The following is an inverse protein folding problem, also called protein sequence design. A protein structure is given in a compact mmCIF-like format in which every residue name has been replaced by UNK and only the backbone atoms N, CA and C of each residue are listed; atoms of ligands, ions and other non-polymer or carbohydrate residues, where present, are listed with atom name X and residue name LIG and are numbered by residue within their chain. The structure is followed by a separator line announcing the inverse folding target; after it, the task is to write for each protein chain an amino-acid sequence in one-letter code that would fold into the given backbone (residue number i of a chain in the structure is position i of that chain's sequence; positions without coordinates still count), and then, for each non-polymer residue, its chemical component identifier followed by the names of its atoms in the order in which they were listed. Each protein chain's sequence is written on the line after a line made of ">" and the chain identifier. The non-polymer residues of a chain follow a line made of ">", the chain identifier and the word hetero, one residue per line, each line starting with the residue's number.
data_IF_969770287233
#
_entry.id   IF_969770287233
#
_cell.length_a   1.000
_cell.length_b   1.000
_cell.length_c   1.000
_cell.angle_alpha   90.00
_cell.angle_beta   90.00
_cell.angle_gamma   90.00
#
_symmetry.space_group_name_H-M   'P 1'
#
loop_
_entity.id
_entity.type
_entity.pdbx_description
1 polymer ?
#
# COMPACT_ATOMS: atom_id res chain seq x y z
N UNK A 1 -29.66 -37.98 -24.29
CA UNK A 1 -30.48 -37.34 -23.79
C UNK A 1 -30.55 -37.53 -22.29
N UNK A 2 -30.25 -36.46 -21.43
CA UNK A 2 -30.89 -36.67 -19.78
C UNK A 2 -30.41 -35.19 -19.81
N UNK A 3 -30.47 -33.81 -20.66
CA UNK A 3 -30.04 -32.68 -19.96
C UNK A 3 -31.05 -31.99 -19.39
N UNK A 4 -31.40 -32.44 -17.69
CA UNK A 4 -31.78 -31.73 -16.56
C UNK A 4 -31.62 -32.17 -15.75
N UNK A 5 -30.52 -31.80 -15.26
CA UNK A 5 -30.14 -31.58 -14.05
C UNK A 5 -31.23 -31.32 -13.35
N UNK A 6 -31.57 -31.91 -12.33
CA UNK A 6 -32.61 -31.79 -11.52
C UNK A 6 -32.53 -29.89 -10.99
N UNK A 7 -33.43 -29.28 -11.19
CA UNK A 7 -33.77 -27.77 -10.58
C UNK A 7 -33.25 -27.28 -9.19
N UNK A 8 -33.88 -27.95 -8.66
CA UNK A 8 -33.94 -28.05 -7.05
C UNK A 8 -32.54 -28.16 -6.60
N UNK A 9 -31.27 -28.79 -7.58
CA UNK A 9 -29.71 -29.08 -7.00
C UNK A 9 -29.61 -27.48 -6.65
N UNK A 10 -29.60 -26.87 -8.39
CA UNK A 10 -29.26 -25.23 -8.61
C UNK A 10 -29.84 -24.32 -6.96
N UNK A 11 -30.46 -24.19 -7.08
CA UNK A 11 -31.55 -23.59 -6.05
C UNK A 11 -30.57 -23.05 -4.65
N UNK A 12 -29.84 -24.30 -4.25
CA UNK A 12 -28.72 -24.00 -3.04
C UNK A 12 -27.87 -23.37 -3.77
N UNK A 13 -26.94 -23.07 -4.46
CA UNK A 13 -25.96 -22.60 -4.86
C UNK A 13 -25.73 -21.43 -5.02
N UNK A 14 -26.99 -20.48 -5.53
CA UNK A 14 -26.83 -18.87 -5.91
C UNK A 14 -27.21 -18.71 -4.01
N UNK A 15 -26.80 -17.16 -4.46
CA UNK A 15 -26.95 -16.42 -2.63
C UNK A 15 -28.38 -15.54 -3.27
N UNK A 16 -28.55 -15.41 -4.48
CA UNK A 16 -29.65 -14.66 -4.93
C UNK A 16 -30.91 -15.51 -5.91
N UNK A 17 -32.17 -15.80 -5.77
CA UNK A 17 -32.52 -16.62 -6.70
C UNK A 17 -32.16 -16.59 -8.32
N UNK A 18 -31.43 -17.22 -8.84
CA UNK A 18 -31.48 -17.29 -9.99
C UNK A 18 -32.38 -16.54 -11.10
N UNK A 19 -32.40 -15.49 -12.30
CA UNK A 19 -33.86 -14.96 -12.84
C UNK A 19 -34.18 -16.62 -13.49
N UNK A 20 -35.23 -16.05 -13.60
CA UNK A 20 -36.19 -17.98 -14.20
C UNK A 20 -35.68 -17.59 -15.35
N UNK A 21 -34.89 -17.23 -16.37
CA UNK A 21 -34.53 -17.37 -17.49
C UNK A 21 -33.20 -18.57 -17.48
N UNK A 22 -32.52 -18.76 -16.83
CA UNK A 22 -31.85 -19.84 -16.64
C UNK A 22 -31.92 -21.16 -16.44
N UNK A 23 -33.73 -21.23 -16.55
CA UNK A 23 -34.57 -22.63 -16.17
C UNK A 23 -34.62 -23.54 -17.39
N UNK A 24 -34.51 -22.63 -18.96
CA UNK A 24 -34.99 -23.11 -20.00
C UNK A 24 -34.24 -22.81 -21.65
N UNK A 25 -32.62 -21.87 -21.24
CA UNK A 25 -32.34 -21.78 -22.03
C UNK A 25 -31.03 -22.39 -22.71
N UNK A 26 -30.19 -22.39 -23.66
CA UNK A 26 -28.90 -23.12 -24.07
C UNK A 26 -27.59 -22.53 -23.59
N UNK A 27 -26.54 -23.37 -23.78
CA UNK A 27 -24.93 -23.05 -23.05
C UNK A 27 -24.81 -21.38 -22.96
N UNK A 28 -25.31 -20.86 -24.10
CA UNK A 28 -24.56 -19.49 -24.04
C UNK A 28 -25.21 -18.39 -23.53
N UNK A 29 -26.85 -18.86 -23.64
CA UNK A 29 -27.69 -18.18 -22.13
C UNK A 29 -26.96 -18.75 -20.77
N UNK A 30 -26.60 -19.85 -20.72
CA UNK A 30 -26.21 -20.04 -19.24
C UNK A 30 -25.14 -18.99 -18.57
N UNK A 31 -24.29 -18.96 -19.61
CA UNK A 31 -22.95 -18.07 -19.59
C UNK A 31 -23.54 -16.59 -19.08
N UNK A 32 -24.20 -15.87 -19.97
CA UNK A 32 -24.94 -15.02 -19.59
C UNK A 32 -25.84 -14.63 -18.08
N UNK A 33 -26.36 -16.13 -17.73
CA UNK A 33 -27.12 -15.95 -16.32
C UNK A 33 -25.93 -15.86 -15.39
N UNK A 34 -24.76 -16.45 -15.71
CA UNK A 34 -23.90 -16.41 -14.34
C UNK A 34 -23.06 -15.44 -14.65
N UNK A 35 -22.64 -14.35 -15.34
CA UNK A 35 -22.25 -12.71 -14.94
C UNK A 35 -23.07 -12.33 -14.08
N UNK A 36 -24.49 -12.35 -13.19
CA UNK A 36 -24.95 -11.85 -12.65
C UNK A 36 -24.06 -11.72 -11.09
N UNK A 37 -23.97 -10.39 -10.51
CA UNK A 37 -23.35 -10.08 -9.64
C UNK A 37 -23.70 -10.38 -8.17
N UNK A 38 -23.94 -11.72 -7.89
CA UNK A 38 -24.44 -12.61 -6.84
C UNK A 38 -23.48 -13.58 -7.22
N UNK A 39 -22.95 -14.28 -8.30
CA UNK A 39 -22.28 -15.45 -8.56
C UNK A 39 -22.57 -16.59 -8.41
N UNK A 40 -22.38 -18.05 -8.80
CA UNK A 40 -22.29 -19.03 -7.81
C UNK A 40 -21.40 -18.79 -6.43
N UNK A 41 -21.73 -19.34 -5.95
CA UNK A 41 -21.28 -19.15 -4.10
C UNK A 41 -20.53 -17.99 -3.92
N UNK A 42 -20.95 -16.53 -4.69
CA UNK A 42 -20.11 -15.49 -4.58
C UNK A 42 -19.34 -15.42 -5.43
N UNK A 43 -18.79 -16.23 -6.03
CA UNK A 43 -17.58 -15.96 -7.12
C UNK A 43 -18.02 -14.30 -8.30
N UNK A 44 -16.81 -14.38 -7.96
CA UNK A 44 -16.94 -12.55 -8.62
C UNK A 44 -15.99 -12.59 -9.75
N UNK A 45 -15.99 -11.98 -10.52
CA UNK A 45 -14.96 -11.52 -12.03
C UNK A 45 -15.02 -10.27 -11.81
N UNK A 46 -12.61 -10.31 -11.16
CA UNK A 46 -12.54 -9.57 -11.36
C UNK A 46 -10.99 -9.55 -12.09
N UNK A 47 -11.08 -7.49 -12.62
CA UNK A 47 -9.83 -7.28 -13.50
C UNK A 47 -8.60 -7.04 -12.24
N UNK A 48 -7.86 -7.21 -12.53
CA UNK A 48 -6.57 -6.60 -12.12
C UNK A 48 -5.09 -6.75 -12.87
N UNK A 49 -3.91 -6.64 -12.40
CA UNK A 49 -2.92 -6.85 -12.62
C UNK A 49 -2.38 -8.12 -13.44
N UNK A 50 -3.14 -8.89 -13.06
CA UNK A 50 -2.65 -10.60 -13.20
C UNK A 50 -3.70 -10.67 -14.53
N UNK A 51 -4.70 -9.67 -14.38
CA UNK A 51 -5.64 -9.98 -15.62
C UNK A 51 -6.89 -10.06 -15.06
N UNK A 52 -8.00 -10.99 -15.89
CA UNK A 52 -9.40 -11.09 -15.96
C UNK A 52 -9.28 -12.67 -14.97
N UNK A 53 -9.71 -12.66 -13.74
CA UNK A 53 -9.33 -13.70 -12.97
C UNK A 53 -10.82 -13.99 -12.28
N UNK A 54 -11.65 -14.94 -11.71
CA UNK A 54 -12.23 -15.29 -11.42
C UNK A 54 -12.01 -15.37 -9.59
N UNK A 55 -12.91 -15.21 -8.66
CA UNK A 55 -12.40 -15.30 -7.24
C UNK A 55 -13.56 -15.59 -6.44
N UNK A 56 -13.59 -16.59 -5.53
CA UNK A 56 -14.31 -17.50 -4.94
C UNK A 56 -13.57 -17.16 -3.38
N UNK A 57 -14.64 -16.61 -2.75
CA UNK A 57 -13.70 -16.43 -1.39
C UNK A 57 -14.52 -17.65 0.02
N UNK A 58 -13.81 -18.47 0.37
CA UNK A 58 -13.78 -19.72 1.28
C UNK A 58 -13.67 -19.17 2.90
N UNK A 59 -14.26 -19.61 3.60
CA UNK A 59 -14.48 -19.91 4.76
C UNK A 59 -14.71 -21.25 5.34
N UNK A 60 -14.50 -21.61 7.03
CA UNK A 60 -14.60 -22.39 7.40
C UNK A 60 -15.72 -22.85 6.94
N UNK A 61 -16.84 -22.50 7.38
CA UNK A 61 -18.48 -22.26 7.36
C UNK A 61 -18.94 -22.62 5.70
N UNK A 62 -17.93 -22.54 4.45
CA UNK A 62 -18.79 -22.68 3.26
C UNK A 62 -18.17 -23.80 2.54
N UNK A 63 -16.75 -24.11 3.30
CA UNK A 63 -16.16 -25.49 2.43
C UNK A 63 -16.71 -26.95 2.16
N UNK A 64 -17.59 -26.94 2.94
CA UNK A 64 -18.28 -28.11 2.29
C UNK A 64 -19.45 -28.20 0.82
N UNK A 65 -20.18 -26.68 0.99
CA UNK A 65 -20.61 -25.97 -0.30
C UNK A 65 -19.67 -25.92 -1.71
N UNK A 66 -18.18 -25.85 -1.81
CA UNK A 66 -17.38 -25.91 -2.49
C UNK A 66 -17.54 -26.92 -3.21
N UNK A 67 -17.08 -28.29 -2.69
CA UNK A 67 -16.98 -29.50 -3.34
C UNK A 67 -18.84 -29.54 -3.88
N UNK A 68 -19.86 -28.93 -3.90
CA UNK A 68 -20.86 -29.04 -4.29
C UNK A 68 -20.95 -28.26 -6.03
N UNK A 69 -20.00 -27.15 -5.93
CA UNK A 69 -19.97 -26.34 -6.89
C UNK A 69 -18.90 -26.67 -7.86
N UNK A 70 -18.14 -27.85 -7.40
CA UNK A 70 -16.96 -28.32 -8.48
C UNK A 70 -17.30 -28.24 -10.15
N UNK A 71 -18.24 -29.06 -10.43
CA UNK A 71 -18.84 -29.65 -11.82
C UNK A 71 -18.96 -27.76 -12.47
N UNK A 72 -19.30 -26.93 -11.61
CA UNK A 72 -19.52 -24.74 -12.42
C UNK A 72 -18.04 -24.32 -12.21
N UNK A 73 -17.52 -24.49 -11.68
CA UNK A 73 -15.59 -24.48 -11.42
C UNK A 73 -14.98 -25.19 -12.77
N UNK A 74 -15.26 -26.21 -12.92
CA UNK A 74 -14.78 -27.07 -13.87
C UNK A 74 -14.92 -26.72 -15.28
N UNK A 75 -16.17 -26.11 -15.64
CA UNK A 75 -16.70 -25.87 -17.16
C UNK A 75 -16.19 -24.65 -17.71
N UNK A 76 -15.83 -23.50 -16.37
CA UNK A 76 -15.05 -22.60 -17.18
C UNK A 76 -13.84 -22.72 -17.19
N UNK A 77 -13.22 -22.69 -18.53
CA UNK A 77 -11.50 -23.31 -18.52
C UNK A 77 -11.01 -21.74 -18.97
N UNK A 78 -11.67 -20.67 -19.36
CA UNK A 78 -11.39 -19.34 -20.08
C UNK A 78 -10.63 -17.99 -19.27
N UNK A 79 -10.97 -18.30 -18.14
CA UNK A 79 -10.19 -17.75 -17.11
C UNK A 79 -9.80 -18.13 -15.46
N UNK A 80 -8.91 -18.13 -15.04
CA UNK A 80 -8.02 -18.31 -14.20
C UNK A 80 -8.97 -18.16 -12.86
N UNK A 81 -8.94 -19.15 -11.67
CA UNK A 81 -9.60 -19.39 -10.29
C UNK A 81 -8.75 -18.77 -9.38
N UNK A 82 -9.03 -17.96 -9.13
CA UNK A 82 -8.19 -17.04 -7.30
C UNK A 82 -9.12 -17.55 -6.39
N UNK A 83 -8.54 -18.36 -5.19
CA UNK A 83 -9.38 -19.28 -4.34
C UNK A 83 -8.88 -18.03 -3.02
N UNK A 84 -10.07 -17.45 -2.16
CA UNK A 84 -9.44 -16.63 -1.02
C UNK A 84 -9.58 -17.51 -0.51
N UNK A 85 -9.07 -17.54 1.27
CA UNK A 85 -9.41 -18.39 2.22
C UNK A 85 -8.91 -17.34 3.53
N UNK A 86 -9.34 -17.62 4.23
CA UNK A 86 -9.19 -17.34 5.96
C UNK A 86 -9.38 -18.58 6.93
N UNK A 87 -8.66 -18.47 7.49
CA UNK A 87 -7.93 -20.17 8.30
C UNK A 87 -7.78 -19.25 9.92
N UNK A 88 -7.70 -19.69 10.68
CA UNK A 88 -7.61 -19.46 11.85
C UNK A 88 -7.25 -20.90 12.64
N UNK A 89 -5.99 -20.91 13.40
CA UNK A 89 -5.02 -21.46 14.09
C UNK A 89 -5.29 -23.07 13.99
N UNK A 90 -5.23 -23.85 15.19
CA UNK A 90 -5.78 -24.66 15.29
C UNK A 90 -6.83 -25.40 14.81
N UNK A 91 -8.70 -24.75 14.50
CA UNK A 91 -9.25 -25.44 14.03
C UNK A 91 -9.49 -25.22 12.87
N UNK A 92 -8.76 -25.38 11.75
CA UNK A 92 -8.61 -25.15 10.42
C UNK A 92 -8.18 -26.54 10.01
N UNK A 93 -7.59 -27.40 10.32
CA UNK A 93 -7.22 -28.76 9.75
C UNK A 93 -7.79 -29.58 8.98
N UNK A 94 -9.20 -29.51 9.36
CA UNK A 94 -10.00 -30.12 8.56
C UNK A 94 -10.52 -29.25 7.12
N UNK A 95 -10.21 -27.66 7.05
CA UNK A 95 -10.79 -27.22 5.91
C UNK A 95 -9.27 -27.17 5.30
N UNK A 96 -8.22 -27.33 5.50
CA UNK A 96 -6.93 -27.42 4.76
C UNK A 96 -7.06 -28.49 4.08
N UNK A 97 -7.46 -29.85 4.75
CA UNK A 97 -7.87 -31.10 4.13
C UNK A 97 -8.66 -30.77 3.15
N UNK A 98 -9.54 -30.58 2.95
CA UNK A 98 -10.79 -30.62 2.09
C UNK A 98 -10.17 -29.63 1.01
N UNK A 99 -9.90 -27.95 1.67
CA UNK A 99 -8.71 -27.16 0.18
C UNK A 99 -7.84 -28.23 -0.38
N UNK A 100 -7.32 -29.34 0.46
CA UNK A 100 -5.99 -29.40 -0.84
C UNK A 100 -6.56 -30.37 -1.69
N UNK A 101 -7.59 -31.40 -1.19
CA UNK A 101 -8.48 -32.57 -1.96
C UNK A 101 -9.14 -31.90 -3.32
N UNK A 102 -9.69 -30.56 -2.85
CA UNK A 102 -10.65 -29.51 -3.50
C UNK A 102 -9.67 -29.15 -5.14
N UNK A 103 -7.88 -28.73 -4.39
CA UNK A 103 -7.00 -27.84 -5.33
C UNK A 103 -6.81 -29.27 -6.31
N UNK A 104 -6.24 -30.34 -5.67
CA UNK A 104 -6.22 -31.23 -6.20
C UNK A 104 -6.95 -31.97 -7.43
N UNK A 105 -8.51 -31.54 -6.78
CA UNK A 105 -9.74 -32.28 -8.30
C UNK A 105 -9.72 -31.10 -9.03
N UNK A 106 -9.49 -29.73 -8.45
CA UNK A 106 -9.01 -28.64 -9.90
C UNK A 106 -8.18 -29.29 -10.85
N UNK A 107 -6.82 -29.29 -10.62
CA UNK A 107 -6.02 -29.75 -11.47
C UNK A 107 -5.73 -30.73 -12.15
N UNK A 108 -6.80 -32.02 -11.62
CA UNK A 108 -7.19 -32.87 -12.44
C UNK A 108 -8.26 -32.81 -13.61
N UNK A 109 -9.01 -31.52 -13.45
CA UNK A 109 -9.74 -30.99 -14.20
C UNK A 109 -9.15 -29.95 -15.09
N UNK A 110 -7.87 -29.46 -15.31
CA UNK A 110 -7.34 -28.86 -16.22
C UNK A 110 -7.51 -27.52 -15.86
N UNK A 111 -8.22 -27.40 -14.33
CA UNK A 111 -8.66 -25.77 -13.90
C UNK A 111 -7.41 -25.05 -13.40
N UNK A 112 -7.05 -24.49 -14.03
CA UNK A 112 -6.00 -22.83 -13.92
C UNK A 112 -6.79 -21.99 -12.56
N UNK A 113 -5.52 -22.47 -11.58
CA UNK A 113 -6.12 -21.83 -9.92
C UNK A 113 -4.87 -21.70 -8.79
N UNK A 114 -5.12 -20.12 -8.75
CA UNK A 114 -4.02 -20.05 -7.62
C UNK A 114 -4.61 -19.66 -6.02
N UNK A 115 -4.26 -19.39 -4.90
CA UNK A 115 -4.51 -19.24 -3.48
C UNK A 115 -3.89 -17.88 -3.03
N UNK A 116 -5.20 -17.16 -2.41
CA UNK A 116 -5.00 -16.22 -1.54
C UNK A 116 -5.22 -16.46 0.22
N UNK A 117 -4.32 -16.87 0.72
CA UNK A 117 -3.93 -17.55 2.44
C UNK A 117 -3.96 -16.16 3.35
N UNK A 118 -5.48 -16.13 3.80
CA UNK A 118 -5.12 -15.63 4.91
C UNK A 118 -5.14 -16.45 6.10
N UNK A 119 -3.67 -16.27 6.95
CA UNK A 119 -3.44 -17.29 8.09
C UNK A 119 -3.62 -16.42 9.34
N UNK A 120 -4.48 -16.57 10.47
CA UNK A 120 -4.38 -15.95 11.72
C UNK A 120 -4.00 -16.71 12.76
N UNK A 121 -3.27 -16.31 13.72
CA UNK A 121 -2.81 -16.77 14.85
C UNK A 121 -2.13 -18.51 14.93
N UNK A 122 -1.38 -18.66 14.04
CA UNK A 122 -0.54 -19.66 13.57
C UNK A 122 0.59 -20.27 14.27
N UNK A 123 1.33 -21.09 14.79
CA UNK A 123 2.35 -21.17 15.29
C UNK A 123 3.70 -22.12 14.42
N UNK A 124 2.87 -22.36 13.03
CA UNK A 124 3.44 -23.29 11.85
C UNK A 124 2.81 -23.12 10.41
N UNK A 125 3.45 -22.86 9.88
CA UNK A 125 3.17 -23.08 8.45
C UNK A 125 3.21 -24.59 7.87
N UNK A 126 3.75 -25.26 8.36
CA UNK A 126 3.79 -26.65 8.07
C UNK A 126 2.60 -27.17 7.85
N UNK A 127 1.42 -26.94 8.44
CA UNK A 127 0.01 -27.61 8.13
C UNK A 127 -0.28 -27.38 6.40
N UNK A 128 0.39 -25.64 5.74
CA UNK A 128 -0.41 -25.17 4.59
C UNK A 128 0.79 -25.50 3.55
N UNK A 129 1.62 -26.52 3.67
CA UNK A 129 2.80 -26.63 2.53
C UNK A 129 2.25 -26.55 1.39
N UNK A 130 1.09 -27.43 1.27
CA UNK A 130 0.10 -28.11 -0.38
C UNK A 130 0.21 -26.65 -1.09
N UNK A 131 -0.67 -25.69 0.18
CA UNK A 131 -1.70 -24.64 -0.48
C UNK A 131 -0.82 -23.57 -0.97
N UNK A 132 0.33 -23.29 0.12
CA UNK A 132 1.24 -22.34 -0.40
C UNK A 132 2.50 -22.62 -1.67
N UNK A 133 2.29 -24.09 -1.98
CA UNK A 133 2.73 -23.89 -3.32
C UNK A 133 2.17 -23.90 -4.24
N UNK A 134 0.51 -22.79 -4.37
CA UNK A 134 -0.24 -22.50 -5.53
C UNK A 134 -0.73 -21.22 -4.95
N UNK A 135 0.12 -20.87 -3.78
CA UNK A 135 -0.09 -18.97 -3.36
C UNK A 135 0.26 -18.07 -4.39
N UNK A 136 -0.46 -16.89 -4.21
CA UNK A 136 -0.06 -16.15 -5.07
C UNK A 136 -0.03 -14.53 -4.24
N UNK A 137 -0.96 -14.80 -2.98
CA UNK A 137 -0.56 -13.67 -2.07
C UNK A 137 -1.25 -14.61 -0.23
N UNK A 138 -0.17 -14.33 0.65
CA UNK A 138 -0.30 -14.70 1.64
C UNK A 138 -0.08 -13.79 3.02
N UNK A 139 -1.09 -13.64 3.72
CA UNK A 139 -1.20 -12.75 4.94
C UNK A 139 -1.01 -13.62 6.23
N UNK A 140 0.13 -13.17 6.91
CA UNK A 140 0.00 -13.71 8.33
C UNK A 140 -0.10 -12.65 9.22
N UNK A 141 -1.52 -12.89 10.15
CA UNK A 141 -1.43 -12.06 11.22
C UNK A 141 -1.72 -12.56 12.79
N UNK A 142 -0.80 -11.87 13.68
CA UNK A 142 -1.00 -12.67 14.94
C UNK A 142 -0.33 -13.95 15.03
N UNK A 143 0.38 -14.35 14.64
CA UNK A 143 1.20 -15.63 14.06
C UNK A 143 2.54 -15.72 15.26
N UNK A 144 2.59 -16.75 15.68
CA UNK A 144 3.81 -16.84 16.26
C UNK A 144 4.69 -18.17 15.61
N UNK A 145 5.22 -17.40 14.71
CA UNK A 145 6.32 -18.11 13.83
C UNK A 145 7.49 -18.94 14.21
N UNK A 146 8.07 -19.82 14.46
CA UNK A 146 9.35 -20.16 14.73
C UNK A 146 10.31 -20.27 13.09
N UNK A 147 9.34 -20.28 11.66
CA UNK A 147 10.24 -20.17 10.85
C UNK A 147 9.51 -19.50 9.65
N UNK A 148 9.87 -19.32 8.71
CA UNK A 148 9.76 -18.83 7.43
C UNK A 148 9.71 -19.93 6.19
N UNK A 149 10.06 -21.32 6.26
CA UNK A 149 11.28 -21.71 5.42
C UNK A 149 9.89 -22.11 4.69
N UNK A 150 9.05 -22.43 4.99
CA UNK A 150 7.52 -22.97 3.96
C UNK A 150 7.00 -21.98 2.85
N UNK A 151 7.27 -20.85 3.10
CA UNK A 151 7.58 -19.55 1.91
C UNK A 151 8.82 -19.36 0.89
N UNK A 152 9.98 -20.06 1.53
CA UNK A 152 10.99 -20.35 0.06
C UNK A 152 10.53 -21.19 -0.68
N UNK A 153 10.77 -20.60 -1.97
CA UNK A 153 10.59 -20.88 -3.59
C UNK A 153 9.63 -21.07 -4.33
N UNK A 154 8.69 -20.53 -3.38
CA UNK A 154 7.02 -20.38 -3.99
C UNK A 154 6.94 -19.45 -5.03
N UNK A 155 6.91 -20.60 -6.81
CA UNK A 155 6.97 -19.96 -7.87
C UNK A 155 6.04 -18.89 -8.13
N UNK A 156 4.95 -19.11 -7.76
CA UNK A 156 3.67 -17.81 -7.80
C UNK A 156 3.19 -17.32 -7.01
N UNK A 157 4.23 -16.76 -5.55
CA UNK A 157 3.63 -15.89 -4.32
C UNK A 157 4.49 -14.82 -5.02
N UNK A 158 3.64 -13.49 -5.19
CA UNK A 158 3.53 -12.26 -5.56
C UNK A 158 3.59 -11.18 -4.75
N UNK A 159 2.62 -11.31 -3.19
CA UNK A 159 2.49 -10.86 -1.83
C UNK A 159 2.35 -11.32 -1.02
N UNK A 160 3.72 -10.94 -0.16
CA UNK A 160 3.51 -11.59 1.72
C UNK A 160 3.22 -10.39 2.57
N UNK A 161 2.43 -10.26 3.49
CA UNK A 161 1.82 -9.25 4.39
C UNK A 161 2.01 -10.13 5.70
N UNK A 162 2.94 -9.87 6.32
CA UNK A 162 3.12 -10.52 8.07
C UNK A 162 2.44 -9.47 8.63
N UNK A 163 1.73 -9.46 9.80
CA UNK A 163 1.03 -8.10 10.69
C UNK A 163 1.09 -8.95 12.10
N UNK A 164 1.76 -7.69 12.88
CA UNK A 164 2.20 -8.35 14.43
C UNK A 164 1.98 -9.70 14.45
N UNK A 165 3.03 -10.25 13.72
CA UNK A 165 3.93 -11.75 13.98
C UNK A 165 4.75 -11.81 14.65
N UNK A 166 5.18 -12.75 15.64
CA UNK A 166 6.06 -13.22 16.58
C UNK A 166 6.53 -13.78 16.31
N UNK A 167 8.05 -13.91 17.26
CA UNK A 167 8.65 -15.52 17.35
C UNK A 167 10.44 -15.08 16.78
N UNK A 168 11.04 -16.66 16.65
CA UNK A 168 12.43 -16.31 15.84
C UNK A 168 12.34 -16.83 14.41
N UNK A 169 12.18 -15.63 13.72
CA UNK A 169 11.79 -16.25 12.46
C UNK A 169 12.71 -15.05 11.70
N UNK A 170 13.31 -15.18 10.09
CA UNK A 170 13.57 -14.00 9.41
C UNK A 170 13.01 -14.30 7.88
N UNK A 171 13.26 -13.23 7.26
CA UNK A 171 12.69 -12.88 5.69
C UNK A 171 13.66 -14.27 4.67
N UNK A 172 15.02 -14.61 5.04
CA UNK A 172 15.72 -15.02 4.56
C UNK A 172 15.29 -16.44 3.46
N UNK A 173 14.37 -16.66 3.40
CA UNK A 173 13.07 -17.80 2.62
C UNK A 173 12.56 -17.08 1.63
N UNK A 174 12.18 -15.71 1.96
CA UNK A 174 12.05 -15.07 1.15
C UNK A 174 12.29 -14.57 -0.11
N UNK A 175 13.66 -14.73 0.11
CA UNK A 175 14.42 -14.16 -0.98
C UNK A 175 14.58 -14.60 -2.05
N UNK A 176 14.07 -16.35 -1.98
CA UNK A 176 13.95 -17.26 -3.22
C UNK A 176 13.17 -17.32 -3.88
N UNK A 177 12.54 -16.81 -3.68
CA UNK A 177 10.39 -16.34 -4.37
C UNK A 177 10.82 -15.41 -5.40
N UNK A 178 11.05 -16.12 -6.99
CA UNK A 178 11.71 -15.36 -8.18
C UNK A 178 10.28 -14.39 -8.73
N UNK A 179 9.12 -14.79 -8.01
CA UNK A 179 8.49 -13.61 -8.81
C UNK A 179 7.72 -12.44 -7.36
N UNK A 180 8.07 -12.58 -6.45
CA UNK A 180 7.91 -11.31 -5.49
C UNK A 180 8.21 -10.27 -6.09
N UNK A 181 6.61 -9.54 -5.84
CA UNK A 181 6.78 -8.07 -5.85
C UNK A 181 6.41 -7.47 -4.94
N UNK A 182 5.68 -7.66 -3.78
CA UNK A 182 5.48 -6.78 -2.52
C UNK A 182 5.92 -7.23 -1.46
N UNK A 183 6.20 -7.03 -0.56
CA UNK A 183 6.52 -7.33 0.62
C UNK A 183 5.90 -6.41 1.73
N UNK A 184 5.07 -6.82 3.20
CA UNK A 184 4.75 -5.50 4.11
C UNK A 184 4.79 -6.60 5.17
N UNK A 185 5.43 -5.79 5.75
CA UNK A 185 6.05 -6.48 7.50
C UNK A 185 5.68 -5.12 8.29
N UNK A 186 4.39 -5.22 9.24
CA UNK A 186 4.08 -4.19 10.27
C UNK A 186 3.82 -4.64 11.48
N UNK A 187 4.60 -4.16 12.94
CA UNK A 187 4.74 -4.50 13.99
C UNK A 187 4.95 -5.57 14.29
N UNK A 188 6.07 -6.73 13.32
CA UNK A 188 7.31 -8.04 13.18
C UNK A 188 8.19 -7.83 14.39
N UNK A 189 8.06 -7.69 15.71
CA UNK A 189 8.80 -7.91 17.05
C UNK A 189 10.48 -8.71 16.37
N UNK A 190 10.14 -9.99 15.21
CA UNK A 190 11.61 -10.96 15.50
C UNK A 190 12.11 -10.61 14.14
N UNK A 191 11.28 -9.56 13.59
CA UNK A 191 12.45 -8.65 11.78
C UNK A 191 12.99 -7.67 12.22
N UNK A 192 14.22 -7.94 13.09
CA UNK A 192 15.77 -7.64 13.13
C UNK A 192 16.26 -7.15 11.72
N UNK A 193 16.58 -7.58 10.64
CA UNK A 193 17.64 -7.37 9.59
C UNK A 193 16.34 -7.99 8.54
N UNK A 194 16.19 -6.93 6.93
CA UNK A 194 15.71 -7.43 5.92
C UNK A 194 17.06 -7.57 4.92
N UNK A 195 17.86 -7.80 5.05
CA UNK A 195 19.27 -8.15 4.15
C UNK A 195 18.45 -8.87 2.89
N UNK A 196 17.43 -10.01 3.11
CA UNK A 196 17.30 -10.81 2.41
C UNK A 196 16.38 -10.24 1.40
N UNK A 197 15.92 -9.22 1.13
CA UNK A 197 14.72 -8.37 0.15
C UNK A 197 15.57 -7.85 -0.87
N UNK A 198 17.08 -7.69 -0.66
CA UNK A 198 18.06 -7.12 -1.07
C UNK A 198 18.26 -7.69 -2.73
N UNK A 199 18.07 -9.12 -2.90
CA UNK A 199 18.06 -10.13 -3.43
C UNK A 199 16.66 -10.23 -4.72
N UNK A 200 15.77 -9.59 -4.16
CA UNK A 200 14.32 -9.60 -5.31
C UNK A 200 14.34 -8.39 -6.20
N UNK A 201 14.81 -8.89 -7.43
CA UNK A 201 15.03 -7.78 -8.55
C UNK A 201 13.53 -7.76 -8.97
N UNK A 202 12.61 -8.27 -8.74
CA UNK A 202 10.94 -7.63 -9.17
C UNK A 202 10.37 -7.17 -8.30
N UNK A 203 10.92 -6.61 -6.90
CA UNK A 203 10.10 -6.21 -5.60
C UNK A 203 9.96 -4.29 -5.95
N UNK A 204 8.69 -4.12 -6.16
CA UNK A 204 7.72 -3.09 -6.42
C UNK A 204 7.26 -2.31 -5.26
N UNK A 205 7.23 -2.71 -4.20
CA UNK A 205 6.70 -2.57 -3.06
C UNK A 205 7.43 -3.21 -1.90
N UNK A 206 7.67 -2.11 -0.83
CA UNK A 206 8.52 -2.83 0.20
C UNK A 206 8.01 -1.92 1.66
N UNK A 207 6.59 -2.68 2.61
CA UNK A 207 6.05 -1.88 3.71
C UNK A 207 6.84 -2.47 4.84
N UNK A 208 7.60 -1.98 5.62
CA UNK A 208 8.23 -2.32 6.94
C UNK A 208 8.19 -1.33 7.94
N UNK A 209 6.80 -1.78 8.56
CA UNK A 209 6.08 -0.30 9.45
C UNK A 209 6.51 -1.15 11.18
N UNK A 210 7.14 0.18 11.77
CA UNK A 210 7.36 -0.62 13.50
C UNK A 210 8.37 -1.99 13.33
N UNK A 211 9.88 -1.95 12.62
CA UNK A 211 10.66 -2.88 12.24
C UNK A 211 11.40 -1.94 13.02
N UNK A 212 12.83 -3.04 12.96
CA UNK A 212 13.83 -2.67 14.24
C UNK A 212 15.26 -2.57 13.36
N UNK A 213 14.71 -2.31 11.94
CA UNK A 213 15.81 -1.39 10.87
C UNK A 213 16.82 -0.20 11.24
N UNK A 214 17.66 -0.16 10.70
CA UNK A 214 18.89 0.50 11.19
C UNK A 214 19.22 1.47 9.89
N UNK A 215 18.88 0.89 8.29
CA UNK A 215 19.53 1.22 7.55
C UNK A 215 18.25 0.75 6.19
N UNK A 216 18.26 1.24 4.81
CA UNK A 216 17.42 0.93 4.20
C UNK A 216 18.35 -0.11 2.71
N UNK A 217 19.58 -0.04 2.92
CA UNK A 217 20.98 0.11 2.56
C UNK A 217 20.72 -1.64 1.01
N UNK A 218 19.89 -2.65 1.57
CA UNK A 218 19.55 -3.49 1.46
C UNK A 218 18.87 -3.20 -0.19
N UNK A 219 17.56 -2.22 -0.10
CA UNK A 219 17.21 -1.94 -1.25
C UNK A 219 18.00 -1.69 -2.53
N UNK A 220 19.14 -1.26 -2.28
CA UNK A 220 20.14 -0.32 -3.56
C UNK A 220 20.04 -1.36 -4.72
N UNK A 221 19.80 -2.55 -5.44
CA UNK A 221 19.54 -3.37 -6.34
C UNK A 221 17.67 -3.18 -6.72
N UNK A 222 17.29 -3.14 -5.90
CA UNK A 222 15.56 -3.33 -6.44
C UNK A 222 15.54 -2.37 -7.25
N UNK A 223 16.04 -2.58 -8.83
CA UNK A 223 15.61 -1.28 -9.38
C UNK A 223 14.29 -0.82 -10.23
N UNK A 224 13.20 -1.76 -9.79
CA UNK A 224 11.88 -1.73 -10.43
C UNK A 224 11.40 -1.16 -8.82
N UNK A 225 11.56 -0.86 -7.70
CA UNK A 225 11.11 -0.56 -6.73
C UNK A 225 10.37 1.06 -6.95
N UNK A 226 8.80 1.01 -6.59
CA UNK A 226 8.31 2.14 -6.73
C UNK A 226 7.80 2.50 -5.61
N UNK A 227 7.22 1.56 -4.15
CA UNK A 227 7.16 2.49 -3.08
C UNK A 227 7.88 1.75 -1.80
N UNK A 228 8.40 2.86 -1.31
CA UNK A 228 8.94 2.33 0.52
C UNK A 228 8.36 2.95 1.28
N UNK A 229 7.62 2.03 2.28
CA UNK A 229 7.73 2.30 3.56
C UNK A 229 8.22 2.11 4.60
N UNK A 230 8.64 2.75 5.53
CA UNK A 230 9.34 2.69 6.74
C UNK A 230 8.72 3.43 8.31
N UNK A 231 7.71 3.26 7.39
CA UNK A 231 6.59 4.30 8.94
C UNK A 231 7.25 3.97 10.15
N UNK A 232 7.38 4.51 11.32
CA UNK A 232 7.73 4.31 12.55
C UNK A 232 9.00 2.99 13.07
N UNK A 233 9.93 3.08 11.93
CA UNK A 233 11.14 2.46 11.98
C UNK A 233 11.83 3.48 12.70
N UNK A 234 11.92 3.66 14.29
CA UNK A 234 12.56 4.54 15.10
C UNK A 234 14.02 4.77 15.27
N UNK A 235 14.53 3.39 14.40
CA UNK A 235 16.15 2.95 14.57
C UNK A 235 16.67 3.36 13.27
N UNK A 236 15.98 3.71 12.03
CA UNK A 236 16.09 3.91 10.90
C UNK A 236 17.20 5.60 10.73
N UNK A 237 18.52 5.56 10.71
CA UNK A 237 19.18 6.51 10.15
C UNK A 237 19.14 7.14 8.94
N UNK A 238 19.11 5.83 8.16
CA UNK A 238 19.52 6.73 6.86
C UNK A 238 18.98 5.72 5.76
N UNK A 239 18.74 6.58 4.59
CA UNK A 239 17.90 6.51 2.99
C UNK A 239 18.98 5.65 1.96
N UNK A 240 20.25 5.99 2.39
CA UNK A 240 21.18 5.88 1.59
C UNK A 240 20.86 4.70 0.41
N UNK A 241 20.09 3.62 0.66
CA UNK A 241 19.69 2.07 -0.10
C UNK A 241 18.73 2.79 -1.15
N UNK A 242 18.10 3.92 -1.58
CA UNK A 242 17.12 4.32 -2.48
C UNK A 242 17.96 5.14 -3.03
N UNK A 243 19.04 5.49 -2.76
CA UNK A 243 19.82 6.01 -4.19
C UNK A 243 19.90 5.71 -5.69
N UNK A 244 19.29 6.37 -6.34
CA UNK A 244 19.34 6.50 -8.10
C UNK A 244 18.35 5.33 -8.13
N UNK A 245 17.01 4.63 -7.36
CA UNK A 245 15.50 4.52 -7.87
C UNK A 245 15.09 5.13 -8.54
N UNK A 246 15.02 5.29 -9.78
CA UNK A 246 14.64 6.18 -11.14
C UNK A 246 13.17 5.98 -10.98
N UNK A 247 12.62 4.15 -10.80
CA UNK A 247 11.10 4.30 -10.71
C UNK A 247 10.64 4.25 -9.08
N UNK A 248 10.83 4.74 -8.22
CA UNK A 248 10.79 5.24 -7.12
C UNK A 248 9.50 6.02 -7.01
N UNK A 249 8.30 5.86 -6.57
CA UNK A 249 7.42 7.24 -6.80
C UNK A 249 6.74 7.68 -5.46
N UNK A 250 6.48 6.84 -4.68
CA UNK A 250 6.61 6.82 -3.14
C UNK A 250 7.50 6.27 -1.88
N UNK A 251 7.65 7.54 -1.27
CA UNK A 251 8.35 7.26 0.27
C UNK A 251 7.62 7.96 1.63
N UNK A 252 7.41 6.94 2.50
CA UNK A 252 6.83 7.11 3.93
C UNK A 252 8.11 6.71 4.75
N UNK A 253 8.72 7.79 5.34
CA UNK A 253 9.71 7.53 6.58
C UNK A 253 8.98 8.06 7.48
N UNK A 254 7.73 8.67 8.07
CA UNK A 254 7.21 8.85 8.96
C UNK A 254 7.78 8.28 10.42
N UNK A 255 8.15 9.27 11.67
CA UNK A 255 8.05 8.98 12.92
C UNK A 255 9.31 7.92 13.09
N UNK A 256 10.60 8.35 12.10
CA UNK A 256 11.61 7.72 11.73
C UNK A 256 13.00 8.80 12.83
N UNK A 257 14.28 8.23 12.81
CA UNK A 257 14.98 9.05 13.05
C UNK A 257 16.46 9.49 12.19
N UNK A 258 15.98 9.77 10.84
CA UNK A 258 16.99 10.11 9.81
C UNK A 258 17.02 11.60 9.94
N UNK A 259 17.86 11.83 9.22
CA UNK A 259 18.48 13.05 9.33
C UNK A 259 18.95 14.18 7.83
N UNK A 260 18.78 13.10 7.25
CA UNK A 260 19.27 14.02 5.69
C UNK A 260 17.99 12.98 4.91
N UNK A 261 18.05 13.35 3.58
CA UNK A 261 17.14 12.84 2.44
C UNK A 261 18.18 12.84 1.43
N UNK A 262 19.58 12.86 1.16
CA UNK A 262 19.83 13.66 -0.01
C UNK A 262 20.40 11.90 -0.82
N UNK A 263 19.75 11.32 -0.21
CA UNK A 263 19.66 9.57 -0.74
C UNK A 263 18.74 10.03 -2.56
N UNK A 264 17.71 11.03 -2.02
CA UNK A 264 16.78 10.96 -3.36
C UNK A 264 16.66 12.02 -3.83
N UNK A 265 18.52 12.38 -4.33
CA UNK A 265 18.28 13.38 -5.55
C UNK A 265 18.23 12.76 -6.75
N UNK A 266 18.49 11.80 -6.75
CA UNK A 266 18.42 10.72 -8.37
C UNK A 266 16.85 9.76 -8.24
N UNK A 267 16.10 10.21 -7.37
CA UNK A 267 14.47 9.64 -7.63
C UNK A 267 13.70 10.47 -8.62
N UNK A 268 14.13 10.68 -9.66
CA UNK A 268 13.19 11.45 -10.91
C UNK A 268 11.87 10.85 -11.03
N UNK A 269 10.77 10.16 -10.86
CA UNK A 269 10.04 9.40 -10.58
C UNK A 269 9.25 9.82 -8.96
N UNK A 270 9.75 10.55 -8.26
CA UNK A 270 8.75 10.34 -6.87
C UNK A 270 8.01 11.58 -7.03
N UNK A 271 6.67 10.91 -6.34
CA UNK A 271 6.01 11.88 -6.55
C UNK A 271 5.09 12.18 -5.49
N UNK A 272 5.61 11.19 -4.26
CA UNK A 272 4.82 11.69 -2.99
C UNK A 272 6.28 11.09 -2.14
N UNK A 273 6.37 11.90 -0.91
CA UNK A 273 7.34 12.10 0.09
C UNK A 273 6.57 12.31 1.68
N UNK A 274 6.65 11.58 2.15
CA UNK A 274 6.34 11.93 3.72
C UNK A 274 7.51 11.52 5.07
N UNK A 275 7.92 12.62 5.64
CA UNK A 275 9.41 12.37 6.07
C UNK A 275 8.57 13.32 8.04
N UNK A 276 7.02 12.91 8.22
CA UNK A 276 6.53 13.63 8.97
C UNK A 276 7.04 13.14 10.32
N UNK A 277 7.67 13.86 11.61
CA UNK A 277 7.80 13.66 12.58
C UNK A 277 9.36 12.83 12.40
N UNK A 278 9.82 13.58 12.06
CA UNK A 278 11.57 13.30 11.95
C UNK A 278 12.22 14.12 12.23
N UNK A 279 12.45 14.38 14.19
CA UNK A 279 12.90 15.34 14.97
C UNK A 279 14.69 15.59 14.55
N UNK A 280 15.19 15.15 13.56
CA UNK A 280 16.54 14.65 13.18
C UNK A 280 16.83 15.55 11.90
N UNK A 281 15.69 15.59 10.72
CA UNK A 281 15.38 16.18 10.07
C UNK A 281 15.81 17.39 9.49
N UNK A 282 16.45 18.19 9.61
CA UNK A 282 17.13 19.64 9.66
C UNK A 282 16.47 20.25 8.00
N UNK A 283 16.80 20.02 7.00
CA UNK A 283 16.43 20.39 5.57
C UNK A 283 16.00 19.21 4.48
N UNK A 284 14.84 19.60 3.51
CA UNK A 284 14.49 19.15 2.32
C UNK A 284 16.05 19.15 1.23
N UNK A 285 17.04 19.05 1.52
CA UNK A 285 17.96 18.92 0.55
C UNK A 285 18.12 17.64 -0.03
N UNK A 286 17.93 17.53 -1.29
CA UNK A 286 17.62 16.21 -2.03
C UNK A 286 16.43 16.27 -2.75
N UNK A 287 15.64 17.04 -3.10
CA UNK A 287 14.23 17.16 -3.45
C UNK A 287 14.94 17.72 -4.86
N UNK A 288 15.79 18.67 -4.53
CA UNK A 288 15.79 19.63 -5.71
C UNK A 288 15.21 19.44 -7.26
N UNK A 289 14.58 19.97 -7.76
CA UNK A 289 14.51 19.88 -9.23
C UNK A 289 13.75 18.70 -9.89
N UNK A 290 13.31 17.81 -8.82
CA UNK A 290 12.53 16.57 -9.23
C UNK A 290 10.96 17.03 -9.47
N UNK A 291 11.32 16.31 -11.26
CA UNK A 291 9.85 16.98 -11.93
C UNK A 291 8.26 16.25 -11.99
N UNK A 292 8.54 15.25 -10.92
CA UNK A 292 7.03 14.90 -10.55
C UNK A 292 6.72 14.82 -9.44
N UNK A 293 7.29 15.63 -8.91
CA UNK A 293 7.12 15.35 -7.22
C UNK A 293 6.14 16.46 -7.05
N UNK A 294 5.01 15.62 -6.66
CA UNK A 294 3.88 16.04 -6.33
C UNK A 294 3.64 16.91 -4.60
N UNK A 295 3.68 15.51 -3.72
CA UNK A 295 3.56 16.22 -2.18
C UNK A 295 4.36 15.86 -1.57
N UNK A 296 4.69 16.60 -0.88
CA UNK A 296 5.97 16.52 0.64
C UNK A 296 5.07 16.93 1.88
N UNK A 297 5.12 15.85 2.74
CA UNK A 297 4.93 16.16 4.20
C UNK A 297 6.15 15.88 4.89
N UNK A 298 6.35 17.19 5.93
CA UNK A 298 7.55 17.53 6.70
C UNK A 298 6.83 17.86 8.41
N UNK A 299 5.80 16.93 8.11
CA UNK A 299 4.64 17.90 9.56
C UNK A 299 5.43 17.33 11.00
N UNK A 300 5.76 18.53 11.98
CA UNK A 300 6.77 17.98 12.93
C UNK A 300 8.32 17.36 12.74
N UNK A 301 8.41 17.85 11.72
CA UNK A 301 9.93 17.76 11.48
C UNK A 301 10.99 18.58 12.31
N UNK A 302 12.26 18.67 12.43
CA UNK A 302 13.28 19.49 12.56
C UNK A 302 13.46 20.70 11.66
N UNK A 303 13.10 20.80 10.86
CA UNK A 303 13.27 21.23 9.21
C UNK A 303 13.55 22.88 9.35
N UNK A 304 14.87 23.28 9.16
CA UNK A 304 14.93 24.63 9.22
C UNK A 304 14.68 25.50 8.03
N UNK A 305 15.66 24.48 7.08
CA UNK A 305 14.44 25.18 5.62
C UNK A 305 13.92 24.12 4.54
N UNK A 306 13.45 24.83 3.77
CA UNK A 306 12.74 23.80 2.38
C UNK A 306 13.12 24.43 0.74
N UNK A 307 14.91 24.31 0.64
CA UNK A 307 15.25 25.07 -0.70
C UNK A 307 15.40 23.97 -1.17
N UNK A 308 15.43 22.71 -0.78
CA UNK A 308 15.43 21.65 -1.90
C UNK A 308 14.19 21.51 -2.44
N UNK A 309 12.62 22.22 -1.72
CA UNK A 309 11.62 22.25 -3.01
C UNK A 309 12.25 23.05 -4.55
N UNK A 310 13.15 23.56 -4.45
CA UNK A 310 13.34 24.99 -5.29
C UNK A 310 13.66 23.82 -6.93
N UNK A 311 12.12 24.24 -7.85
CA UNK A 311 12.47 23.52 -9.19
C UNK A 311 11.53 22.28 -8.93
N UNK A 312 10.77 22.32 -8.08
CA UNK A 312 9.64 20.80 -8.38
C UNK A 312 8.73 21.40 -8.99
N UNK A 313 8.33 21.48 -10.32
CA UNK A 313 7.31 21.63 -11.12
C UNK A 313 6.03 21.42 -10.83
N UNK A 314 6.05 20.45 -10.19
CA UNK A 314 4.85 19.86 -10.61
C UNK A 314 4.17 19.39 -9.17
N UNK A 315 4.46 20.15 -7.95
CA UNK A 315 4.61 20.14 -6.75
C UNK A 315 3.33 21.00 -6.02
N UNK A 316 2.27 20.03 -5.65
CA UNK A 316 0.87 20.77 -5.85
C UNK A 316 0.95 21.07 -4.21
N UNK A 317 1.08 20.13 -3.28
CA UNK A 317 0.95 20.20 -1.99
C UNK A 317 2.23 20.51 -0.90
N UNK A 318 2.59 21.53 -0.18
CA UNK A 318 3.45 21.05 0.72
C UNK A 318 3.08 21.34 2.39
N UNK A 319 3.57 20.39 3.07
CA UNK A 319 2.89 20.48 4.48
C UNK A 319 4.36 20.42 5.76
N UNK A 320 4.42 21.32 6.43
CA UNK A 320 5.95 21.59 7.21
C UNK A 320 4.80 22.06 8.53
N UNK A 321 3.84 21.95 9.29
CA UNK A 321 3.19 22.36 9.94
C UNK A 321 4.29 21.88 11.06
N UNK A 322 4.25 22.48 12.16
CA UNK A 322 5.04 22.63 13.55
C UNK A 322 6.53 22.10 13.03
N UNK A 323 6.74 22.83 12.01
CA UNK A 323 8.59 22.91 11.78
C UNK A 323 8.65 23.87 12.64
N UNK A 324 8.85 24.23 13.80
CA UNK A 324 9.27 25.22 14.65
C UNK A 324 10.58 25.83 14.38
N UNK A 325 11.61 25.20 13.65
CA UNK A 325 12.92 25.87 13.39
C UNK A 325 12.72 26.34 12.14
N UNK A 326 11.47 26.58 11.31
CA UNK A 326 11.66 26.91 10.04
C UNK A 326 10.86 28.62 9.83
N UNK A 327 12.05 29.15 9.24
CA UNK A 327 12.15 30.72 9.49
C UNK A 327 11.27 31.38 8.18
N UNK A 328 11.70 30.47 7.27
CA UNK A 328 11.12 31.03 5.62
C UNK A 328 10.69 29.76 5.14
N UNK A 329 9.87 30.34 3.76
CA UNK A 329 9.42 29.92 2.80
C UNK A 329 10.12 29.63 1.82
N UNK A 330 11.69 29.57 1.61
CA UNK A 330 12.28 29.82 0.67
C UNK A 330 12.11 28.34 -0.12
N UNK A 331 12.24 28.49 -1.54
CA UNK A 331 12.21 26.78 -1.90
C UNK A 331 10.61 26.92 -2.60
N UNK A 332 9.82 27.67 -2.43
CA UNK A 332 7.93 27.67 -3.09
C UNK A 332 7.92 28.73 -4.03
N UNK A 333 9.07 29.28 -4.40
CA UNK A 333 8.84 30.30 -5.14
C UNK A 333 8.42 30.26 -6.50
N UNK A 334 7.62 30.61 -7.71
CA UNK A 334 7.22 30.66 -8.93
C UNK A 334 6.87 29.45 -8.91
N UNK A 335 6.00 28.00 -7.45
CA UNK A 335 5.78 26.75 -8.09
C UNK A 335 3.89 26.99 -8.33
N UNK A 336 3.87 26.84 -9.83
CA UNK A 336 2.64 27.43 -10.74
C UNK A 336 1.61 26.33 -10.50
N UNK A 337 2.05 25.49 -10.01
CA UNK A 337 1.09 23.80 -9.24
C UNK A 337 0.92 23.93 -7.69
N UNK A 338 1.63 25.23 -7.30
CA UNK A 338 1.20 24.16 -5.94
C UNK A 338 -0.13 25.07 -5.34
N UNK A 339 -1.19 24.09 -5.04
CA UNK A 339 -2.29 24.91 -4.81
C UNK A 339 -2.72 24.65 -2.68
N UNK A 340 -1.81 23.74 -1.84
CA UNK A 340 -1.68 23.61 -0.51
C UNK A 340 -0.75 24.09 -0.25
N UNK A 341 -0.47 24.79 1.23
CA UNK A 341 1.13 25.06 1.99
C UNK A 341 0.02 25.21 2.97
N UNK A 342 0.64 24.33 4.40
CA UNK A 342 0.60 23.94 5.61
C UNK A 342 1.78 24.57 5.98
N UNK A 343 1.75 25.61 6.97
CA UNK A 343 3.18 25.92 7.92
C UNK A 343 3.16 26.59 8.88
N UNK A 344 1.65 25.72 9.68
CA UNK A 344 1.26 26.47 11.42
C UNK A 344 1.98 25.96 12.52
N UNK A 345 2.10 26.97 12.51
CA UNK A 345 3.40 26.48 14.22
C UNK A 345 4.65 26.61 13.99
N UNK A 346 4.98 27.17 12.87
CA UNK A 346 6.55 27.63 12.66
C UNK A 346 7.06 29.14 13.05
N UNK A 347 7.96 29.16 12.46
CA UNK A 347 8.93 30.37 12.72
C UNK A 347 9.19 31.62 11.76
N UNK A 348 8.43 31.40 10.65
CA UNK A 348 8.12 32.08 9.46
C UNK A 348 7.89 34.00 9.75
N UNK A 349 8.55 34.57 8.74
CA UNK A 349 8.84 35.89 9.11
C UNK A 349 7.68 36.66 7.80
N UNK A 350 8.04 35.94 6.79
CA UNK A 350 7.30 36.56 5.86
C UNK A 350 6.48 35.37 4.86
N UNK A 351 5.88 35.65 3.85
CA UNK A 351 5.18 34.58 3.05
C UNK A 351 5.46 35.28 1.24
N UNK A 352 6.38 36.28 1.12
CA UNK A 352 6.53 36.80 -0.29
C UNK A 352 7.03 35.57 -1.40
N UNK A 353 7.34 34.82 -0.86
CA UNK A 353 7.62 33.41 -1.71
C UNK A 353 6.36 33.02 -2.11
N UNK A 354 5.25 33.17 -1.73
CA UNK A 354 4.29 32.36 -2.09
C UNK A 354 3.49 33.07 -3.15
N UNK A 355 3.68 34.63 -3.07
CA UNK A 355 3.04 35.45 -3.89
C UNK A 355 3.17 35.11 -5.81
N UNK A 356 4.14 34.13 -6.05
CA UNK A 356 4.11 34.07 -7.26
C UNK A 356 3.45 32.56 -7.52
N UNK A 357 2.73 31.63 -6.73
CA UNK A 357 1.55 30.50 -6.77
C UNK A 357 0.71 30.83 -7.16
N UNK A 358 0.15 30.94 -7.93
CA UNK A 358 -1.28 31.54 -9.18
C UNK A 358 -2.14 30.52 -8.79
N UNK A 359 -1.57 29.13 -8.74
CA UNK A 359 -2.16 28.19 -7.97
C UNK A 359 -3.00 28.05 -7.14
N UNK A 360 -2.60 28.44 -6.33
CA UNK A 360 -2.48 28.22 -4.33
C UNK A 360 -4.39 28.46 -4.32
N UNK A 361 -4.49 27.57 -3.46
CA UNK A 361 -5.62 27.30 -3.03
C UNK A 361 -6.07 27.60 -1.69
N UNK A 362 -5.24 26.89 -1.17
CA UNK A 362 -5.10 26.88 0.74
C UNK A 362 -4.15 27.21 0.96
N UNK A 363 -4.02 28.09 2.45
CA UNK A 363 -2.69 28.37 3.15
C UNK A 363 -3.03 28.15 4.63
N UNK A 364 -2.29 27.61 5.32
CA UNK A 364 -2.23 27.42 6.77
C UNK A 364 -0.90 28.11 7.34
N UNK A 365 -1.16 29.09 7.70
CA UNK A 365 0.04 29.72 8.62
C UNK A 365 -0.36 30.00 10.30
N UNK A 366 -1.67 29.62 10.72
CA UNK A 366 -1.50 29.59 12.32
C UNK A 366 -0.39 29.31 12.87
N UNK A 367 -0.96 29.88 14.18
CA UNK A 367 0.46 30.05 15.48
C UNK A 367 1.64 30.33 15.09
N UNK A 368 1.88 31.29 13.44
CA UNK A 368 3.28 31.81 13.20
C UNK A 368 3.60 33.10 13.46
N UNK A 369 3.82 32.97 15.47
CA UNK A 369 4.42 34.50 15.89
C UNK A 369 5.08 35.58 15.43
N UNK A 370 5.65 35.01 14.29
CA UNK A 370 6.84 36.30 13.52
C UNK A 370 6.45 36.70 12.19
N UNK A 371 5.06 36.47 11.64
CA UNK A 371 4.26 36.29 10.35
C UNK A 371 3.85 38.24 10.73
N UNK A 372 4.28 38.74 9.97
CA UNK A 372 3.71 40.57 10.27
C UNK A 372 2.82 40.77 9.15
N UNK A 373 3.25 40.03 8.17
CA UNK A 373 2.22 40.82 7.08
C UNK A 373 1.66 39.61 6.31
N UNK A 374 0.17 39.77 5.48
CA UNK A 374 -0.36 38.78 4.36
C UNK A 374 -0.89 39.22 3.41
N UNK A 375 -0.59 40.38 2.87
CA UNK A 375 -0.40 41.13 1.65
C UNK A 375 -0.63 40.63 0.69
N UNK A 376 0.83 40.03 0.52
CA UNK A 376 0.98 39.43 -1.14
C UNK A 376 -0.15 38.12 -1.29
N UNK A 377 -1.20 37.64 -0.02
CA UNK A 377 -1.55 36.14 -0.54
C UNK A 377 -3.12 36.67 -0.97
N UNK A 378 -3.98 37.99 -0.75
CA UNK A 378 -5.06 38.43 -1.22
C UNK A 378 -4.79 38.89 -2.96
N UNK A 379 -3.72 38.86 -3.11
CA UNK A 379 -4.16 39.16 -4.62
C UNK A 379 -3.79 37.72 -5.84
N UNK A 380 -3.97 36.91 -5.04
CA UNK A 380 -4.07 35.43 -5.83
C UNK A 380 -5.29 34.95 -6.03
N UNK A 381 -5.63 35.27 -7.50
CA UNK A 381 -6.61 34.65 -8.14
C UNK A 381 -7.87 33.56 -7.52
N UNK A 382 -7.11 32.40 -6.74
CA UNK A 382 -7.18 31.15 -6.29
C UNK A 382 -7.31 30.82 -5.22
N UNK A 383 -6.95 31.52 -4.14
CA UNK A 383 -7.05 31.75 -2.75
C UNK A 383 -8.66 31.26 -2.14
N UNK A 384 -8.76 30.26 -2.21
CA UNK A 384 -10.19 29.95 -1.43
C UNK A 384 -10.34 29.84 0.27
N UNK A 385 -8.98 29.49 0.64
CA UNK A 385 -9.01 29.30 2.44
C UNK A 385 -7.58 30.07 3.22
N UNK A 386 -7.58 31.01 4.12
CA UNK A 386 -6.25 31.55 4.35
C UNK A 386 -6.96 30.96 6.09
N UNK A 387 -5.91 30.83 6.40
CA UNK A 387 -5.69 30.29 8.11
C UNK A 387 -4.68 31.11 8.93
N UNK A 388 -5.39 32.24 9.44
CA UNK A 388 -3.84 32.72 10.41
C UNK A 388 -4.08 32.88 11.92
N UNK A 389 -4.75 32.69 12.41
CA UNK A 389 -5.05 32.72 13.66
C UNK A 389 -4.05 32.52 14.78
N UNK A 390 -3.63 33.51 15.79
CA UNK A 390 -2.72 33.71 16.65
C UNK A 390 -1.14 33.94 15.96
N UNK A 391 -1.48 34.58 14.71
CA UNK A 391 -0.01 34.85 14.08
C UNK A 391 0.39 36.62 14.37
N UNK A 392 1.69 37.11 13.98
CA UNK A 392 1.71 38.48 14.67
C UNK A 392 0.74 39.67 14.24
N UNK A 393 0.16 40.22 14.66
CA UNK A 393 -0.55 41.31 14.47
C UNK A 393 -1.99 40.98 14.05
N UNK A 394 -2.59 39.55 14.11
CA UNK A 394 -3.49 39.25 13.49
C UNK A 394 -4.41 38.68 14.94
N UNK A 395 -5.74 38.49 15.26
CA UNK A 395 -6.12 38.24 16.32
C UNK A 395 -6.41 36.75 16.29
N UNK A 396 -6.92 35.94 17.26
CA UNK A 396 -7.52 34.95 17.24
C UNK A 396 -8.19 34.38 16.48
N UNK A 397 -9.46 34.89 15.37
CA UNK A 397 -10.26 34.63 14.83
C UNK A 397 -10.11 34.88 13.54
N UNK A 398 -9.07 35.54 12.66
CA UNK A 398 -8.53 35.73 11.63
C UNK A 398 -8.51 34.41 10.67
N UNK A 399 -9.58 33.46 10.31
CA UNK A 399 -9.72 32.55 8.94
C UNK A 399 -10.53 33.10 7.69
N UNK A 400 -10.26 32.98 6.95
CA UNK A 400 -10.58 33.19 5.39
C UNK A 400 -11.23 32.16 4.58
N UNK A 401 -12.44 32.69 4.33
CA UNK A 401 -13.28 31.53 3.32
C UNK A 401 -13.80 32.41 2.53
N UNK A 402 -13.71 31.35 0.85
CA UNK A 402 -14.50 31.82 0.06
C UNK A 402 -14.14 33.34 -0.66
N UNK A 403 -12.83 34.12 -1.15
CA UNK A 403 -12.47 34.89 -1.51
C UNK A 403 -13.30 35.32 -2.98
#
# INVERSE_FOLDING_TARGET
>A
MSLFQNISECSGYFRERPPLALAGVGSDTRECGEFHGGGVLGCVISADDSGVRRVLGVSPSNVAHIERAQWWLTRRRRCPLHITVELSGTESLSVIIALEKFSQKLSESEVEHTFGLTVKEAVSLLPFAVLLQRSEEIHLSDCVLTSLRALGGLEWLRKVELRRCSGAFNLGPLAACPNLASVVVSFCSGVTSAEALGSLRNLRGVVLEGCRITTVDFLKHCVVLESVDVNSCKQLRSLDGLAGLRWLKAVDARDTNIADILALCGCVSLETLDVSHCEKLTSLDGLTGLPKLEAVNATSSAVENIRGLTGCVALETVNVNYCERLTSLDGTTRLQRLKTVGARGTEISNIETLTGCMALESVDVRDCRRLVSLNGLFALPKLETLKAGNTAGFGDAEDWTGF
#
